data_IF_739531943630
#
_entry.id   IF_739531943630
#
_cell.length_a   1.000
_cell.length_b   1.000
_cell.length_c   1.000
_cell.angle_alpha   90.00
_cell.angle_beta   90.00
_cell.angle_gamma   90.00
#
_symmetry.space_group_name_H-M   'P 1'
#
loop_
_entity.id
_entity.type
_entity.pdbx_description
1 polymer ?
#
# COMPACT_ATOMS: atom_id res chain seq x y z
N UNK A 1 -28.76 -0.90 -17.91
CA UNK A 1 -27.57 -1.99 -18.33
C UNK A 1 -27.41 -3.13 -17.29
N UNK A 2 -27.72 -3.89 -18.15
CA UNK A 2 -26.92 -5.71 -17.22
C UNK A 2 -25.67 -5.55 -17.29
N UNK A 3 -24.61 -5.30 -16.47
CA UNK A 3 -23.14 -5.65 -16.66
C UNK A 3 -23.17 -7.23 -16.36
N UNK A 4 -22.54 -7.78 -17.52
CA UNK A 4 -21.78 -8.69 -18.16
C UNK A 4 -20.87 -9.63 -17.45
N UNK A 5 -20.61 -9.61 -16.12
CA UNK A 5 -19.19 -9.89 -15.62
C UNK A 5 -18.77 -11.03 -16.18
N UNK A 6 -17.80 -11.03 -16.90
CA UNK A 6 -17.04 -11.89 -17.92
C UNK A 6 -15.82 -12.73 -16.66
N UNK A 7 -17.24 -13.89 -16.00
CA UNK A 7 -15.46 -14.68 -15.42
C UNK A 7 -14.98 -15.64 -16.11
N UNK A 8 -13.53 -14.99 -15.82
CA UNK A 8 -12.55 -15.56 -16.07
C UNK A 8 -12.52 -17.03 -14.94
N UNK A 9 -12.68 -18.20 -16.14
CA UNK A 9 -13.25 -20.10 -15.24
C UNK A 9 -11.70 -20.16 -15.66
N UNK A 10 -10.57 -20.32 -14.70
CA UNK A 10 -9.68 -21.39 -14.80
C UNK A 10 -10.21 -22.93 -13.81
N UNK A 11 -10.31 -23.59 -14.33
CA UNK A 11 -10.88 -25.12 -13.91
C UNK A 11 -11.95 -25.06 -13.03
N UNK A 12 -13.11 -24.43 -13.93
CA UNK A 12 -14.42 -24.24 -13.02
C UNK A 12 -14.12 -23.64 -11.58
N UNK A 13 -13.01 -22.58 -11.18
CA UNK A 13 -13.00 -21.70 -10.29
C UNK A 13 -12.80 -20.37 -10.57
N UNK A 14 -13.39 -19.31 -10.02
CA UNK A 14 -13.54 -17.62 -10.24
C UNK A 14 -11.73 -17.94 -9.93
N UNK A 15 -11.34 -17.17 -10.37
CA UNK A 15 -9.77 -16.82 -10.13
C UNK A 15 -9.98 -15.22 -9.94
N UNK A 16 -9.96 -15.05 -8.78
CA UNK A 16 -9.65 -13.38 -8.45
C UNK A 16 -8.67 -13.00 -8.58
N UNK A 17 -8.86 -11.92 -10.02
CA UNK A 17 -7.48 -10.79 -10.46
C UNK A 17 -7.43 -9.69 -9.55
N UNK A 18 -6.73 -9.19 -9.10
CA UNK A 18 -5.47 -7.77 -8.73
C UNK A 18 -4.58 -7.29 -9.61
N UNK A 19 -4.61 -6.30 -9.77
CA UNK A 19 -3.61 -5.39 -11.05
C UNK A 19 -3.09 -4.30 -9.91
N UNK A 20 -1.93 -3.88 -9.88
CA UNK A 20 -0.91 -3.31 -9.31
C UNK A 20 -0.97 -2.09 -10.48
N UNK A 21 -1.17 -0.33 -9.83
CA UNK A 21 -1.62 0.56 -10.93
C UNK A 21 -1.28 1.89 -10.45
N UNK A 22 -0.87 2.48 -11.66
CA UNK A 22 0.42 4.04 -11.05
C UNK A 22 -0.56 4.62 -11.14
N UNK A 23 -0.39 5.84 -10.82
CA UNK A 23 -0.98 7.42 -10.81
C UNK A 23 -1.91 7.94 -12.57
N UNK A 24 -1.53 6.73 -13.51
CA UNK A 24 -2.30 7.35 -14.54
C UNK A 24 -3.37 6.76 -15.11
N UNK A 25 -4.09 7.74 -14.21
CA UNK A 25 -5.91 7.48 -14.73
C UNK A 25 -6.45 7.61 -15.54
N UNK A 26 -5.98 8.24 -16.40
CA UNK A 26 -7.31 8.61 -18.11
C UNK A 26 -6.45 7.19 -18.89
N UNK A 27 -5.38 6.89 -19.16
CA UNK A 27 -5.05 5.88 -19.63
C UNK A 27 -5.83 4.46 -19.12
N UNK A 28 -6.07 4.35 -17.63
CA UNK A 28 -6.38 2.84 -16.93
C UNK A 28 -8.30 3.24 -17.32
N UNK A 29 -8.65 4.22 -17.16
CA UNK A 29 -9.87 4.12 -17.37
C UNK A 29 -10.06 4.19 -19.20
N UNK A 30 -9.95 4.61 -20.15
CA UNK A 30 -9.48 4.07 -21.32
C UNK A 30 -9.89 2.80 -21.80
N UNK A 31 -8.80 1.83 -21.24
CA UNK A 31 -8.41 0.47 -21.33
C UNK A 31 -9.63 -0.38 -20.50
N UNK A 32 -10.47 0.07 -19.22
CA UNK A 32 -11.16 -0.60 -18.33
C UNK A 32 -10.44 -1.78 -17.39
N UNK A 33 -9.21 -1.17 -17.23
CA UNK A 33 -8.15 -1.72 -16.12
C UNK A 33 -8.87 -2.59 -15.22
N UNK A 34 -9.93 -1.92 -14.31
CA UNK A 34 -10.37 -2.13 -13.25
C UNK A 34 -11.67 -2.53 -13.46
N UNK A 35 -12.12 -2.52 -14.16
CA UNK A 35 -13.53 -3.90 -14.54
C UNK A 35 -13.22 -4.97 -14.37
N UNK A 36 -12.55 -5.63 -14.88
CA UNK A 36 -12.07 -7.25 -15.17
C UNK A 36 -12.01 -7.87 -13.85
N UNK A 37 -10.67 -7.04 -12.95
CA UNK A 37 -9.75 -7.51 -11.69
C UNK A 37 -11.25 -7.42 -10.74
N UNK A 38 -11.09 -7.42 -9.39
CA UNK A 38 -11.76 -7.69 -8.03
C UNK A 38 -11.39 -6.36 -7.14
N UNK A 39 -9.62 -6.30 -7.31
CA UNK A 39 -9.13 -5.16 -6.75
C UNK A 39 -7.82 -4.56 -7.75
N UNK A 40 -8.06 -2.80 -7.79
CA UNK A 40 -6.51 -2.29 -8.22
C UNK A 40 -6.14 -1.78 -7.34
N UNK A 41 -4.79 -1.88 -6.81
CA UNK A 41 -3.68 -1.82 -5.62
C UNK A 41 -3.16 -0.56 -6.44
N UNK A 42 -3.53 0.27 -5.71
CA UNK A 42 -2.37 1.85 -5.99
C UNK A 42 -1.22 1.87 -5.35
N UNK A 43 -0.20 1.89 -6.40
CA UNK A 43 1.30 1.78 -6.01
C UNK A 43 1.66 3.08 -6.39
N UNK A 44 1.73 3.75 -5.39
CA UNK A 44 1.84 5.14 -5.31
C UNK A 44 3.82 5.45 -5.05
N UNK A 45 4.14 4.76 -6.43
CA UNK A 45 5.53 4.55 -7.06
C UNK A 45 5.77 5.82 -7.48
N UNK A 46 6.83 6.83 -7.38
CA UNK A 46 7.07 7.47 -7.78
C UNK A 46 7.72 7.92 -9.44
N UNK A 47 7.18 7.90 -10.59
CA UNK A 47 7.46 8.29 -11.89
C UNK A 47 8.56 8.89 -12.03
N UNK A 48 9.57 8.53 -12.66
CA UNK A 48 11.25 9.00 -12.86
C UNK A 48 11.27 9.86 -13.60
N UNK A 49 10.07 10.12 -14.45
CA UNK A 49 10.04 10.50 -15.89
C UNK A 49 9.45 11.76 -16.04
N UNK A 50 10.05 13.02 -15.62
CA UNK A 50 10.25 14.25 -15.67
C UNK A 50 9.11 15.51 -15.61
N UNK A 51 8.74 14.72 -14.04
CA UNK A 51 7.88 15.37 -13.21
C UNK A 51 7.95 15.38 -11.88
N UNK A 52 7.71 15.85 -10.83
CA UNK A 52 8.17 15.84 -9.57
C UNK A 52 7.37 14.54 -8.74
N UNK A 53 7.56 13.49 -9.07
CA UNK A 53 7.37 12.17 -8.40
C UNK A 53 6.08 12.07 -8.21
N UNK A 54 5.35 11.24 -9.24
CA UNK A 54 3.89 11.13 -9.13
C UNK A 54 4.27 9.75 -8.40
N UNK A 55 3.70 10.00 -7.58
CA UNK A 55 3.01 8.82 -6.05
C UNK A 55 3.58 8.96 -4.94
N UNK A 56 4.42 9.84 -4.68
CA UNK A 56 4.92 10.59 -3.43
C UNK A 56 5.32 11.60 -3.21
N UNK A 57 4.66 12.24 -2.48
CA UNK A 57 4.59 14.14 -2.43
C UNK A 57 5.86 14.27 -1.07
N UNK A 58 6.68 13.22 -1.43
CA UNK A 58 8.23 12.89 -0.32
C UNK A 58 8.92 14.15 0.30
N UNK A 59 8.06 15.78 0.09
CA UNK A 59 8.81 17.29 0.91
C UNK A 59 7.79 17.75 1.74
N UNK A 60 6.39 17.68 1.33
CA UNK A 60 5.11 18.34 2.09
C UNK A 60 4.78 17.71 3.42
N UNK A 61 4.78 16.14 3.38
CA UNK A 61 4.60 15.81 5.38
C UNK A 61 5.64 15.49 5.48
N UNK A 62 6.41 15.98 7.03
CA UNK A 62 7.43 15.49 7.33
C UNK A 62 7.57 14.47 8.09
N UNK A 63 6.04 13.67 7.69
CA UNK A 63 5.93 12.56 8.64
C UNK A 63 5.90 11.09 7.41
N UNK A 64 6.12 10.83 6.61
CA UNK A 64 6.27 9.88 5.37
C UNK A 64 6.40 10.45 3.66
N UNK A 65 6.48 9.30 2.91
CA UNK A 65 6.62 9.83 1.71
C UNK A 65 5.43 10.10 0.86
N UNK A 66 4.51 9.53 1.35
CA UNK A 66 2.93 9.79 1.15
C UNK A 66 2.51 10.75 2.39
N UNK A 67 2.20 11.97 2.53
CA UNK A 67 1.12 12.76 2.94
C UNK A 67 0.11 11.92 2.50
N UNK A 68 -0.79 11.85 4.07
CA UNK A 68 -2.10 11.46 3.89
C UNK A 68 -3.31 12.21 3.09
N UNK A 69 -3.06 13.77 3.14
CA UNK A 69 -3.49 14.83 2.12
C UNK A 69 -3.69 14.22 0.27
N UNK A 70 -2.09 13.61 -0.15
CA UNK A 70 -2.37 13.48 -0.91
C UNK A 70 -2.60 11.78 -1.29
N UNK A 71 -3.15 10.91 -0.61
CA UNK A 71 -3.28 10.01 -0.81
C UNK A 71 -5.30 10.03 -0.86
N UNK A 72 -5.65 11.20 0.24
CA UNK A 72 -6.88 11.77 0.04
C UNK A 72 -7.04 11.72 -0.91
N UNK A 73 -6.65 12.84 -1.75
CA UNK A 73 -6.85 13.46 -3.33
C UNK A 73 -6.66 12.13 -4.12
N UNK A 74 -5.93 11.16 -3.99
CA UNK A 74 -5.94 9.88 -5.04
C UNK A 74 -6.98 8.66 -5.07
N UNK A 75 -7.28 9.16 -3.54
CA UNK A 75 -8.43 8.12 -3.12
C UNK A 75 -9.78 8.92 -3.90
N UNK A 76 -10.21 10.04 -3.69
CA UNK A 76 -11.61 10.54 -4.60
C UNK A 76 -11.42 10.64 -5.73
N UNK A 77 -9.83 10.89 -6.55
CA UNK A 77 -10.12 10.90 -7.64
C UNK A 77 -10.99 9.56 -8.38
N UNK A 78 -9.86 8.28 -7.82
CA UNK A 78 -10.36 7.21 -8.10
C UNK A 78 -12.20 6.43 -7.75
N UNK A 79 -12.37 7.17 -6.76
CA UNK A 79 -13.65 6.95 -6.37
C UNK A 79 -14.88 7.66 -6.97
N UNK A 80 -14.51 8.94 -6.99
CA UNK A 80 -15.05 10.25 -7.71
C UNK A 80 -15.39 10.44 -8.83
N UNK A 81 -14.36 10.37 -9.74
CA UNK A 81 -14.01 11.06 -11.28
C UNK A 81 -13.81 9.85 -11.95
N UNK A 82 -13.49 8.46 -11.36
CA UNK A 82 -13.03 7.52 -11.98
C UNK A 82 -14.16 6.44 -11.72
N UNK A 83 -14.34 6.63 -10.65
CA UNK A 83 -16.11 6.07 -10.33
C UNK A 83 -15.51 4.08 -10.28
N UNK A 84 -14.51 4.02 -9.73
CA UNK A 84 -14.12 2.84 -9.45
C UNK A 84 -14.83 2.79 -7.89
N UNK A 85 -15.54 1.51 -7.70
CA UNK A 85 -15.90 0.92 -6.04
C UNK A 85 -14.94 1.36 -5.14
N UNK A 86 -15.48 1.84 -3.90
CA UNK A 86 -13.96 1.93 -3.48
C UNK A 86 -13.84 0.20 -2.77
N UNK A 87 -14.82 -1.13 -2.75
CA UNK A 87 -14.10 -1.90 -1.90
C UNK A 87 -13.01 -2.73 -2.94
N UNK A 88 -12.91 -2.19 -4.18
CA UNK A 88 -11.93 -2.51 -5.32
C UNK A 88 -10.80 -1.57 -5.33
N UNK A 89 -10.74 -0.72 -4.33
CA UNK A 89 -9.33 0.50 -4.53
C UNK A 89 -8.61 -0.10 -3.49
N UNK A 90 -7.39 -0.47 -3.29
CA UNK A 90 -6.51 -0.74 -2.28
C UNK A 90 -5.24 0.28 -2.23
N UNK A 91 -4.91 1.12 -0.79
CA UNK A 91 -3.86 1.98 -0.76
C UNK A 91 -2.20 1.49 -1.03
N UNK A 92 -2.19 1.83 -1.63
CA UNK A 92 -0.29 1.52 -1.29
C UNK A 92 0.32 2.00 -0.14
N UNK A 93 1.18 1.19 0.34
CA UNK A 93 2.08 0.98 1.67
C UNK A 93 3.60 0.82 1.43
N UNK A 94 4.24 1.94 1.26
CA UNK A 94 5.73 1.64 1.25
C UNK A 94 6.08 1.06 2.42
N UNK A 95 7.47 -0.27 2.55
CA UNK A 95 8.05 -0.33 3.65
C UNK A 95 9.51 -0.25 3.29
N UNK A 96 9.93 0.78 2.73
CA UNK A 96 11.33 1.24 2.66
C UNK A 96 11.66 2.44 3.03
N UNK A 97 12.78 3.14 2.91
CA UNK A 97 13.21 4.38 3.09
C UNK A 97 13.36 4.64 1.28
N UNK A 98 13.32 6.04 0.96
CA UNK A 98 13.72 6.47 -0.45
C UNK A 98 14.51 7.72 -0.18
N UNK A 99 15.56 7.62 -0.60
CA UNK A 99 16.58 9.47 -0.95
C UNK A 99 16.09 10.18 -1.44
N UNK A 100 16.76 11.71 -2.22
CA UNK A 100 16.04 12.18 -2.86
C UNK A 100 17.18 12.02 -3.93
N UNK A 101 17.70 10.86 -4.21
CA UNK A 101 18.57 10.40 -5.33
C UNK A 101 17.46 8.89 -6.00
N UNK A 102 16.52 8.89 -5.42
CA UNK A 102 15.60 7.67 -5.29
C UNK A 102 16.26 6.03 -5.51
N UNK A 103 17.31 6.17 -4.41
CA UNK A 103 18.24 4.87 -3.78
C UNK A 103 17.26 4.52 -2.71
N UNK A 104 16.68 3.23 -2.37
CA UNK A 104 15.85 2.91 -1.84
C UNK A 104 16.31 1.88 -0.43
N UNK A 105 16.03 1.81 0.59
CA UNK A 105 16.61 1.34 1.98
C UNK A 105 15.33 0.39 2.44
N UNK A 106 15.23 -0.90 3.12
CA UNK A 106 14.36 -1.84 3.83
C UNK A 106 13.76 -1.08 5.29
N UNK A 107 12.26 -0.39 5.14
CA UNK A 107 12.26 -0.09 6.70
C UNK A 107 12.61 -0.86 7.47
N UNK A 108 12.91 -1.89 8.12
CA UNK A 108 13.58 -2.58 8.93
C UNK A 108 15.30 -2.07 9.38
N UNK A 109 15.63 -1.55 8.58
CA UNK A 109 17.28 -1.63 8.17
C UNK A 109 17.34 0.24 8.33
N UNK A 110 16.50 1.12 8.10
CA UNK A 110 16.44 2.24 8.76
C UNK A 110 16.09 2.26 10.05
N UNK A 111 15.20 1.24 11.09
CA UNK A 111 15.03 1.45 12.05
C UNK A 111 16.11 0.78 12.98
N UNK A 112 16.95 -0.44 12.46
CA UNK A 112 18.16 -0.73 12.81
C UNK A 112 19.26 0.54 12.66
N UNK A 113 19.58 1.33 12.09
CA UNK A 113 20.44 2.50 11.92
C UNK A 113 20.08 3.87 12.70
N UNK A 114 18.72 3.59 13.85
CA UNK A 114 18.60 4.42 15.03
C UNK A 114 17.49 5.25 14.09
N UNK A 115 16.58 5.12 13.20
CA UNK A 115 15.15 5.92 12.45
C UNK A 115 14.31 5.35 14.03
N UNK A 116 13.59 6.79 14.21
CA UNK A 116 12.40 6.06 14.89
C UNK A 116 10.65 6.30 13.76
N UNK A 117 10.04 4.53 14.30
CA UNK A 117 9.64 4.69 13.58
C UNK A 117 7.62 5.93 13.90
N UNK A 118 8.15 5.76 14.82
CA UNK A 118 7.00 6.81 15.48
C UNK A 118 7.41 8.49 15.04
N UNK A 119 8.76 8.65 14.86
CA UNK A 119 8.91 10.06 14.56
C UNK A 119 8.67 10.52 12.93
N UNK A 120 9.43 11.54 12.63
CA UNK A 120 8.85 12.02 11.31
C UNK A 120 9.55 11.65 10.25
N UNK A 121 9.31 10.58 9.54
CA UNK A 121 9.27 9.76 8.68
C UNK A 121 10.52 10.01 7.91
N UNK A 122 11.32 10.40 8.32
CA UNK A 122 12.94 10.77 7.60
C UNK A 122 13.74 10.63 8.76
N UNK A 123 15.28 9.87 7.88
CA UNK A 123 16.02 9.31 8.82
C UNK A 123 17.57 9.43 7.84
N UNK A 124 18.76 9.69 8.28
CA UNK A 124 19.82 9.75 7.30
C UNK A 124 19.68 9.77 5.84
N UNK A 125 19.05 11.20 5.73
CA UNK A 125 18.63 11.76 4.38
C UNK A 125 17.12 10.87 3.85
N UNK A 126 16.93 9.74 4.02
CA UNK A 126 15.90 9.09 3.91
C UNK A 126 14.70 9.78 3.90
N UNK A 127 13.22 9.11 3.28
CA UNK A 127 12.06 9.41 3.44
C UNK A 127 11.40 8.09 3.23
N UNK A 128 10.11 7.90 4.54
CA UNK A 128 10.22 6.31 4.67
C UNK A 128 8.42 7.33 5.47
N UNK A 129 7.11 6.30 5.13
CA UNK A 129 6.31 6.31 5.89
C UNK A 129 6.27 5.94 7.73
N UNK A 130 6.06 7.40 8.50
CA UNK A 130 6.32 6.43 9.74
C UNK A 130 5.01 5.95 10.59
N UNK A 131 5.42 5.19 11.47
CA UNK A 131 3.90 4.70 12.15
C UNK A 131 2.10 5.35 12.31
N UNK A 132 2.41 6.94 12.54
CA UNK A 132 1.16 7.44 12.51
C UNK A 132 0.84 7.46 10.98
N UNK A 133 1.62 7.83 10.02
CA UNK A 133 1.38 7.89 8.53
C UNK A 133 1.04 6.57 8.37
N UNK A 134 1.06 5.95 8.57
CA UNK A 134 0.97 4.02 8.24
C UNK A 134 -0.50 4.11 9.24
N UNK A 135 -0.49 4.40 9.98
CA UNK A 135 -1.67 4.43 10.76
C UNK A 135 -3.28 5.28 10.19
N UNK A 136 -2.73 6.83 9.41
CA UNK A 136 -3.70 7.60 9.16
C UNK A 136 -4.31 7.10 7.97
N UNK A 137 -3.16 5.96 7.24
CA UNK A 137 -3.52 5.39 5.75
C UNK A 137 -4.57 4.39 6.06
N UNK A 138 -4.70 3.67 7.09
CA UNK A 138 -5.13 2.85 8.16
C UNK A 138 -6.87 3.04 7.92
N UNK A 139 -6.82 3.89 8.77
CA UNK A 139 -8.18 4.76 9.21
C UNK A 139 -8.91 5.25 7.80
N UNK A 140 -8.09 5.80 7.12
CA UNK A 140 -8.92 6.25 5.75
C UNK A 140 -9.34 5.40 4.59
N UNK A 141 -8.98 4.02 5.03
CA UNK A 141 -9.38 3.33 4.06
C UNK A 141 -10.20 2.41 4.60
N UNK A 142 -10.08 2.49 6.14
CA UNK A 142 -11.79 2.43 6.72
C UNK A 142 -12.78 2.92 7.11
N UNK A 143 -12.59 4.38 6.61
CA UNK A 143 -13.44 5.55 6.90
C UNK A 143 -14.11 5.51 5.49
N UNK A 144 -13.63 5.21 4.26
CA UNK A 144 -13.80 5.42 2.61
C UNK A 144 -13.97 3.96 2.47
N UNK A 145 -14.53 2.86 3.42
CA UNK A 145 -15.25 2.04 2.35
C UNK A 145 -13.97 0.87 1.86
N UNK A 146 -12.43 1.32 1.45
CA UNK A 146 -11.91 0.21 0.90
C UNK A 146 -11.35 -0.61 0.30
N UNK A 147 -10.72 -1.15 -0.38
CA UNK A 147 -10.51 -2.80 -0.61
C UNK A 147 -9.40 -3.20 0.39
N UNK A 148 -8.06 -2.36 1.14
CA UNK A 148 -8.14 -2.69 1.77
C UNK A 148 -6.51 -1.92 1.65
N UNK A 149 -5.16 -2.25 1.85
CA UNK A 149 -3.66 -1.74 1.50
C UNK A 149 -2.79 -3.17 0.87
N UNK A 150 -1.90 -2.29 0.14
CA UNK A 150 -0.78 -3.19 -0.28
C UNK A 150 -0.08 -3.14 0.02
N UNK A 151 1.02 -3.72 0.75
CA UNK A 151 2.34 -3.62 1.17
C UNK A 151 3.55 -3.70 0.02
N UNK A 152 4.62 -2.88 0.05
CA UNK A 152 5.80 -3.14 -0.71
C UNK A 152 6.99 -3.00 -0.09
N UNK A 153 7.54 -3.49 -0.16
CA UNK A 153 7.72 -5.37 0.16
C UNK A 153 7.60 -5.79 1.52
N UNK A 154 6.68 -7.07 2.12
CA UNK A 154 6.86 -7.41 3.60
C UNK A 154 8.23 -7.95 3.67
N UNK A 155 9.21 -8.03 2.97
CA UNK A 155 10.58 -8.97 3.49
C UNK A 155 11.46 -7.19 4.31
N UNK A 156 10.70 -6.11 3.71
CA UNK A 156 11.27 -4.78 4.34
C UNK A 156 10.86 -4.38 5.43
N UNK A 157 9.45 -4.95 5.81
CA UNK A 157 9.12 -4.79 7.55
C UNK A 157 10.15 -4.97 8.91
N UNK A 158 9.79 -4.91 10.03
CA UNK A 158 10.25 -5.15 10.72
C UNK A 158 9.80 -6.58 10.91
N UNK A 159 11.32 -7.02 11.42
CA UNK A 159 11.15 -8.87 11.80
C UNK A 159 10.74 -8.75 12.73
N UNK A 160 9.70 -9.73 13.04
CA UNK A 160 9.36 -10.52 14.31
C UNK A 160 10.46 -10.22 15.64
N UNK A 161 10.63 -9.55 16.89
CA UNK A 161 11.64 -9.71 17.12
C UNK A 161 11.92 -11.06 17.73
N UNK A 162 12.75 -12.19 17.60
CA UNK A 162 12.91 -12.92 18.55
C UNK A 162 13.54 -12.29 19.92
N UNK A 163 12.75 -12.35 20.88
CA UNK A 163 12.66 -11.99 22.31
C UNK A 163 13.86 -11.04 22.29
N UNK A 164 13.70 -9.36 22.34
CA UNK A 164 14.21 -8.91 23.33
C UNK A 164 13.17 -8.49 24.15
N UNK A 165 13.41 -7.73 26.03
CA UNK A 165 12.80 -7.72 26.67
C UNK A 165 12.14 -5.94 26.56
N UNK A 166 10.73 -6.13 27.78
CA UNK A 166 10.80 -4.20 27.85
C UNK A 166 10.52 -3.13 26.57
N UNK A 167 9.17 -3.02 26.83
CA UNK A 167 8.58 -1.77 26.97
C UNK A 167 8.57 -0.67 25.91
N UNK A 168 8.86 -0.94 24.60
CA UNK A 168 8.28 0.46 23.72
C UNK A 168 7.67 -0.24 22.09
N UNK A 169 7.97 -1.37 21.98
CA UNK A 169 7.80 -2.02 20.69
C UNK A 169 6.60 -2.95 20.35
N UNK A 170 5.53 -2.18 20.71
CA UNK A 170 4.11 -3.09 20.15
C UNK A 170 3.91 -2.86 18.16
N UNK A 171 4.04 -3.89 17.61
CA UNK A 171 4.57 -3.65 16.20
C UNK A 171 3.76 -3.18 15.42
N UNK A 172 3.57 -2.71 14.37
CA UNK A 172 2.43 -2.49 12.55
C UNK A 172 1.46 -3.47 12.54
N UNK A 173 2.09 -4.76 12.96
CA UNK A 173 1.54 -5.91 12.87
C UNK A 173 0.37 -6.13 13.70
N UNK A 174 0.79 -5.75 14.74
CA UNK A 174 -0.40 -4.98 16.24
C UNK A 174 -1.70 -4.60 15.36
N UNK A 175 -1.63 -3.65 15.57
CA UNK A 175 -2.66 -2.76 15.02
C UNK A 175 -3.58 -3.60 14.36
N UNK A 176 -2.65 -3.76 13.10
CA UNK A 176 -3.75 -4.51 11.99
C UNK A 176 -4.53 -5.87 11.98
N UNK A 177 -3.93 -6.46 13.71
CA UNK A 177 -4.52 -7.36 14.29
C UNK A 177 -6.08 -7.36 14.21
N UNK A 178 -6.60 -5.82 14.75
CA UNK A 178 -7.82 -5.79 15.47
C UNK A 178 -9.19 -4.91 14.22
N UNK A 179 -8.71 -4.37 13.51
CA UNK A 179 -9.14 -4.08 12.65
C UNK A 179 -9.21 -4.94 11.53
N UNK A 180 -10.55 -5.05 10.04
CA UNK A 180 -10.57 -5.89 9.03
C UNK A 180 -9.67 -5.76 7.83
N UNK A 181 -8.38 -5.00 7.85
CA UNK A 181 -7.73 -4.58 6.96
C UNK A 181 -7.14 -5.57 6.27
N UNK A 182 -7.55 -5.65 4.71
CA UNK A 182 -6.70 -7.19 4.01
C UNK A 182 -5.31 -6.34 3.34
N UNK A 183 -4.35 -7.05 3.84
CA UNK A 183 -3.03 -7.07 2.83
C UNK A 183 -3.21 -7.42 1.61
N UNK A 184 -3.52 -7.00 0.09
CA UNK A 184 -3.26 -7.60 -1.06
C UNK A 184 -2.10 -8.35 -1.44
N UNK A 185 -1.56 -9.30 -1.71
CA UNK A 185 -0.36 -10.21 -2.19
C UNK A 185 -0.16 -10.29 -3.28
N UNK A 186 0.56 -9.72 -4.47
CA UNK A 186 0.25 -10.45 -5.11
C UNK A 186 2.28 -11.16 -5.33
N UNK A 187 1.97 -12.84 -5.56
CA UNK A 187 3.34 -13.51 -5.50
C UNK A 187 3.20 -14.49 -6.74
N UNK A 188 3.46 -13.64 -7.96
CA UNK A 188 3.46 -14.72 -9.30
C UNK A 188 4.55 -15.70 -9.03
N UNK A 189 4.66 -17.16 -8.73
CA UNK A 189 5.75 -17.80 -8.91
C UNK A 189 5.36 -18.58 -9.68
N UNK A 190 6.67 -19.53 -10.44
CA UNK A 190 6.81 -20.67 -9.33
C UNK A 190 6.08 -20.69 -8.30
N UNK A 191 5.70 -21.50 -8.48
CA UNK A 191 4.18 -20.66 -7.57
C UNK A 191 4.13 -20.57 -6.19
N UNK A 192 3.08 -19.73 -5.41
CA UNK A 192 2.60 -19.49 -4.72
C UNK A 192 1.47 -18.88 -4.47
N UNK A 193 0.44 -19.67 -3.89
CA UNK A 193 -1.19 -19.02 -4.04
C UNK A 193 -1.65 -17.96 -3.39
N UNK A 194 -2.82 -17.68 -3.95
CA UNK A 194 -3.00 -15.98 -3.40
C UNK A 194 -3.73 -16.48 -1.67
N UNK A 195 -3.20 -16.31 -0.56
CA UNK A 195 -3.88 -16.36 0.65
C UNK A 195 -3.65 -14.47 1.25
N UNK A 196 -4.84 -14.09 1.10
CA UNK A 196 -5.72 -13.50 1.76
C UNK A 196 -5.44 -13.64 3.82
N UNK A 197 -3.99 -13.33 4.49
CA UNK A 197 -3.70 -13.84 5.28
C UNK A 197 -4.42 -12.76 6.23
N UNK A 198 -5.65 -12.97 7.43
CA UNK A 198 -5.82 -12.27 8.38
C UNK A 198 -4.44 -12.07 9.45
N UNK A 199 -4.19 -11.02 9.95
CA UNK A 199 -3.10 -10.52 10.52
C UNK A 199 -2.67 -11.31 11.67
N UNK A 200 -3.53 -12.43 12.34
CA UNK A 200 -3.82 -13.55 13.09
C UNK A 200 -2.72 -14.62 13.31
N UNK A 201 -2.26 -14.77 11.99
CA UNK A 201 -1.32 -15.82 11.45
C UNK A 201 0.08 -15.74 11.09
N UNK A 202 0.63 -14.61 11.23
CA UNK A 202 2.21 -14.64 11.51
C UNK A 202 2.74 -14.33 12.63
#
# INVERSE_FOLDING_TARGET
>A
MKETKKNVKRNGRNVNGSVAIITSYALYKAIDLCGPVDKCLWMGIPSTDTYPSAGYDNFRDPRGQSSIDWVRNIVREWKDVQGLPPAKFAIGVPLYGESATGAQIPYFKLVEMGADPKGKGSFAGYFFDSQPVLQDKIDLSNNEGLGGHMAWSLRSDLRPRTRFPSSTGEQFSESAKHDASYFCYTKHRGGTNMIVLPLWRI
#
